data_IF_339542452589
#
_entry.id   IF_339542452589
#
_cell.length_a   1.000
_cell.length_b   1.000
_cell.length_c   1.000
_cell.angle_alpha   90.00
_cell.angle_beta   90.00
_cell.angle_gamma   90.00
#
_symmetry.space_group_name_H-M   'P 1'
#
loop_
_entity.id
_entity.type
_entity.pdbx_description
1 polymer ?
#
# COMPACT_ATOMS: atom_id res chain seq x y z
N UNK A 1 -1.07 22.46 5.98
CA UNK A 1 -1.71 22.24 4.78
C UNK A 1 -2.06 20.92 4.18
N UNK A 2 -0.60 19.81 3.79
CA UNK A 2 0.11 19.26 3.50
C UNK A 2 -1.05 17.77 4.45
N UNK A 3 -0.59 17.83 5.46
CA UNK A 3 -1.38 16.63 6.49
C UNK A 3 -2.83 16.62 6.33
N UNK A 4 -3.45 17.70 5.77
CA UNK A 4 -4.68 18.16 6.17
C UNK A 4 -5.51 17.14 4.60
N UNK A 5 -4.51 17.20 3.92
CA UNK A 5 -5.04 16.84 2.32
C UNK A 5 -4.23 15.65 2.46
N UNK A 6 -3.29 14.94 3.13
CA UNK A 6 -3.36 13.60 3.13
C UNK A 6 -4.28 12.86 4.00
N UNK A 7 -4.89 13.48 5.47
CA UNK A 7 -5.64 12.66 5.73
C UNK A 7 -6.91 12.78 5.48
N UNK A 8 -7.48 14.18 4.15
CA UNK A 8 -8.45 13.82 3.65
C UNK A 8 -8.43 12.31 2.50
N UNK A 9 -7.72 12.64 2.04
CA UNK A 9 -6.96 11.38 0.91
C UNK A 9 -7.40 10.04 1.65
N UNK A 10 -6.56 9.81 2.75
CA UNK A 10 -7.01 8.77 3.52
C UNK A 10 -8.68 8.11 3.72
N UNK A 11 -8.79 9.41 4.23
CA UNK A 11 -10.38 8.97 4.54
C UNK A 11 -11.17 8.78 3.56
N UNK A 12 -10.85 9.04 2.14
CA UNK A 12 -11.45 9.34 1.16
C UNK A 12 -11.16 7.74 0.73
N UNK A 13 -10.06 7.48 0.11
CA UNK A 13 -9.19 5.66 -0.27
C UNK A 13 -10.22 4.87 0.71
N UNK A 14 -9.80 4.78 1.89
CA UNK A 14 -10.68 3.54 2.87
C UNK A 14 -11.96 3.98 2.78
N UNK A 15 -12.71 5.00 2.66
CA UNK A 15 -14.11 4.83 2.08
C UNK A 15 -14.68 4.23 1.48
N UNK A 16 -14.25 4.36 0.15
CA UNK A 16 -14.11 3.63 -1.28
C UNK A 16 -14.02 2.21 -1.06
N UNK A 17 -12.64 1.83 -0.45
CA UNK A 17 -11.95 0.30 -0.30
C UNK A 17 -13.42 -0.28 0.58
N UNK A 18 -13.49 0.39 1.68
CA UNK A 18 -15.08 -0.61 2.83
C UNK A 18 -15.94 -0.10 1.45
N UNK A 19 -16.33 0.37 0.95
CA UNK A 19 -17.44 0.37 0.18
C UNK A 19 -17.55 -0.85 -0.97
N UNK A 20 -16.32 -0.30 -1.96
CA UNK A 20 -15.83 -1.90 -2.62
C UNK A 20 -15.72 -3.07 -2.16
N UNK A 21 -15.25 -3.19 -0.98
CA UNK A 21 -15.56 -4.76 -0.23
C UNK A 21 -17.10 -5.11 0.02
N UNK A 22 -17.73 -4.28 0.57
CA UNK A 22 -19.35 -4.28 1.05
C UNK A 22 -19.73 -4.84 -0.47
N UNK A 23 -19.99 -4.10 -1.45
CA UNK A 23 -20.28 -4.40 -2.72
C UNK A 23 -20.12 -5.57 -3.38
N UNK A 24 -18.70 -6.08 -3.12
CA UNK A 24 -18.16 -7.14 -3.35
C UNK A 24 -18.88 -8.32 -2.79
N UNK A 25 -18.95 -8.06 -1.89
CA UNK A 25 -19.88 -8.77 -0.86
C UNK A 25 -21.22 -9.24 -1.04
N UNK A 26 -21.88 -8.21 -1.39
CA UNK A 26 -22.90 -8.26 -1.84
C UNK A 26 -23.38 -9.07 -3.01
N UNK A 27 -22.46 -8.45 -4.02
CA UNK A 27 -22.82 -8.97 -5.23
C UNK A 27 -22.22 -11.03 -5.34
N UNK A 28 -21.38 -10.86 -4.63
CA UNK A 28 -20.90 -12.65 -4.29
C UNK A 28 -22.40 -13.47 -3.69
N UNK A 29 -22.67 -12.56 -2.41
CA UNK A 29 -23.84 -13.43 -2.03
C UNK A 29 -25.08 -13.34 -2.67
N UNK A 30 -25.78 -12.30 -3.33
CA UNK A 30 -26.37 -12.30 -4.58
C UNK A 30 -26.48 -13.32 -5.56
N UNK A 31 -25.32 -13.52 -5.99
CA UNK A 31 -25.05 -14.24 -6.71
C UNK A 31 -24.90 -15.72 -6.67
N UNK A 32 -24.75 -15.89 -5.46
CA UNK A 32 -24.74 -17.50 -4.75
C UNK A 32 -26.12 -17.69 -4.25
N UNK A 33 -26.89 -16.68 -4.09
CA UNK A 33 -28.43 -16.67 -3.69
C UNK A 33 -29.12 -17.57 -4.92
N UNK A 34 -28.90 -16.50 -5.73
CA UNK A 34 -29.93 -16.86 -7.19
C UNK A 34 -29.22 -18.16 -7.85
N UNK A 35 -28.13 -18.10 -7.72
CA UNK A 35 -27.40 -19.95 -8.27
C UNK A 35 -28.27 -20.75 -7.25
N UNK A 36 -28.55 -20.71 -6.22
CA UNK A 36 -29.31 -21.81 -5.25
C UNK A 36 -30.82 -21.60 -6.05
N UNK A 37 -31.72 -20.51 -6.09
CA UNK A 37 -32.82 -20.71 -6.69
C UNK A 37 -33.22 -20.75 -7.97
N UNK A 38 -31.94 -21.55 -9.11
CA UNK A 38 -31.94 -22.03 -9.96
C UNK A 38 -31.74 -21.29 -11.39
N UNK A 39 -31.93 -19.80 -10.65
CA UNK A 39 -31.02 -19.16 -11.54
C UNK A 39 -29.73 -18.34 -11.88
N UNK A 40 -28.58 -19.26 -12.83
CA UNK A 40 -27.47 -19.01 -12.03
C UNK A 40 -26.98 -17.53 -13.46
N UNK A 41 -27.22 -16.05 -12.85
CA UNK A 41 -26.47 -14.94 -13.51
C UNK A 41 -24.36 -15.58 -13.81
N UNK A 42 -24.74 -14.94 -15.15
CA UNK A 42 -23.21 -15.47 -15.90
C UNK A 42 -22.37 -13.94 -15.28
N UNK A 43 -22.90 -13.20 -15.51
CA UNK A 43 -21.87 -12.09 -14.77
C UNK A 43 -21.37 -11.73 -13.91
N UNK A 44 -22.49 -12.23 -12.45
CA UNK A 44 -21.83 -12.07 -11.12
C UNK A 44 -20.27 -12.29 -10.73
N UNK A 45 -19.73 -13.17 -11.36
CA UNK A 45 -18.44 -13.63 -11.47
C UNK A 45 -17.32 -12.69 -12.42
N UNK A 46 -17.91 -12.09 -12.96
CA UNK A 46 -17.34 -11.21 -13.74
C UNK A 46 -16.95 -9.85 -13.11
N UNK A 47 -17.97 -9.27 -12.38
CA UNK A 47 -18.22 -8.20 -11.82
C UNK A 47 -17.61 -7.99 -10.24
N UNK A 48 -17.81 -9.71 -9.84
CA UNK A 48 -17.06 -9.88 -8.10
C UNK A 48 -15.14 -9.93 -8.82
N UNK A 49 -14.75 -10.15 -10.00
CA UNK A 49 -13.65 -10.03 -10.44
C UNK A 49 -12.80 -8.75 -10.51
N UNK A 50 -13.97 -7.58 -11.06
CA UNK A 50 -13.48 -6.54 -11.44
C UNK A 50 -13.77 -5.75 -10.06
N UNK A 51 -14.73 -5.65 -9.55
CA UNK A 51 -14.33 -5.19 -8.09
C UNK A 51 -13.15 -5.48 -7.22
N UNK A 52 -12.47 -6.67 -7.40
CA UNK A 52 -11.46 -7.09 -6.35
C UNK A 52 -10.33 -6.29 -7.30
N UNK A 53 -10.14 -6.58 -8.61
CA UNK A 53 -8.66 -5.97 -8.93
C UNK A 53 -8.78 -3.95 -8.63
N UNK A 54 -9.75 -3.70 -8.45
CA UNK A 54 -10.50 -2.31 -7.92
C UNK A 54 -10.26 -1.94 -6.63
N UNK A 55 -10.22 -2.97 -5.83
CA UNK A 55 -10.13 -2.92 -4.14
C UNK A 55 -8.64 -2.87 -4.35
N UNK A 56 -8.14 -3.73 -5.22
CA UNK A 56 -6.57 -3.97 -5.01
C UNK A 56 -5.96 -2.53 -5.35
N UNK A 57 -6.16 -2.00 -6.39
CA UNK A 57 -5.65 -0.61 -6.25
C UNK A 57 -6.02 0.56 -5.28
N UNK A 58 -6.97 0.80 -5.14
CA UNK A 58 -7.73 1.40 -3.92
C UNK A 58 -7.10 1.30 -2.93
N UNK A 59 -6.91 -0.18 -2.01
CA UNK A 59 -6.41 -1.04 -0.77
C UNK A 59 -4.71 -0.23 -1.12
N UNK A 60 -3.94 -0.75 -2.10
CA UNK A 60 -2.31 0.00 -2.57
C UNK A 60 -2.44 0.94 -2.21
N UNK A 61 -3.37 1.95 -3.02
CA UNK A 61 -3.24 3.67 -2.29
C UNK A 61 -3.22 3.84 -1.26
N UNK A 62 -4.27 3.32 -0.36
CA UNK A 62 -4.40 3.43 0.86
C UNK A 62 -3.54 2.99 1.91
N UNK A 63 -2.13 1.72 1.50
CA UNK A 63 -1.72 1.43 2.35
C UNK A 63 -0.38 2.17 1.66
N UNK A 64 -0.33 2.78 0.75
CA UNK A 64 1.17 3.48 0.22
C UNK A 64 0.89 5.20 1.19
N UNK A 65 -0.37 6.00 1.80
CA UNK A 65 -0.23 6.94 2.48
C UNK A 65 0.23 6.08 4.24
N UNK A 66 -0.30 5.10 4.48
CA UNK A 66 0.13 4.68 5.84
C UNK A 66 1.34 4.20 5.44
N UNK A 67 2.28 4.50 4.64
CA UNK A 67 3.35 3.79 4.81
C UNK A 67 3.53 2.24 5.14
N UNK A 68 2.64 1.48 4.77
CA UNK A 68 2.49 0.35 5.22
C UNK A 68 3.74 -0.94 4.16
N UNK A 69 4.77 -0.21 3.34
CA UNK A 69 5.59 -1.00 2.93
C UNK A 69 6.36 -2.04 3.70
N UNK A 70 5.37 -3.21 3.65
CA UNK A 70 5.58 -4.59 4.84
C UNK A 70 6.78 -5.18 4.37
N UNK A 71 8.54 -4.25 3.98
CA UNK A 71 9.53 -5.38 4.15
C UNK A 71 11.01 -3.94 3.73
N UNK A 72 10.15 -2.33 3.88
CA UNK A 72 11.22 -1.89 3.44
C UNK A 72 12.08 -0.62 4.80
N UNK A 73 10.32 -0.67 5.97
CA UNK A 73 10.72 -0.12 7.39
C UNK A 73 11.88 -0.84 7.84
N UNK A 74 12.53 -2.08 8.19
CA UNK A 74 13.20 -2.63 8.82
C UNK A 74 14.47 -2.72 8.63
N UNK A 75 15.16 -2.47 7.43
CA UNK A 75 15.93 -2.53 6.92
C UNK A 75 16.41 -1.10 6.31
N UNK A 76 15.43 -0.03 6.11
CA UNK A 76 15.76 1.40 6.43
C UNK A 76 16.07 1.56 7.94
N UNK A 77 15.36 1.59 9.04
CA UNK A 77 15.78 1.90 10.38
C UNK A 77 17.06 1.00 11.07
N UNK A 78 17.03 -0.02 10.51
CA UNK A 78 18.56 -0.86 10.67
C UNK A 78 19.84 -0.07 9.95
N UNK A 79 19.94 0.90 9.38
CA UNK A 79 20.82 1.48 8.57
C UNK A 79 21.08 3.05 9.22
N UNK A 80 22.34 3.16 9.68
CA UNK A 80 22.94 4.67 10.16
C UNK A 80 22.86 5.65 9.28
N UNK A 81 22.78 6.81 9.64
CA UNK A 81 22.97 8.00 8.94
C UNK A 81 22.75 8.20 7.64
N UNK A 82 23.82 8.60 7.10
CA UNK A 82 23.54 8.71 5.41
C UNK A 82 22.86 7.43 4.45
N UNK A 83 23.52 6.49 5.24
CA UNK A 83 23.08 5.05 4.54
C UNK A 83 21.34 4.90 4.72
N UNK A 84 20.87 5.58 5.97
CA UNK A 84 19.15 5.56 5.41
C UNK A 84 18.92 6.62 4.72
N UNK A 85 19.55 7.78 4.88
CA UNK A 85 18.88 8.83 3.93
C UNK A 85 19.02 8.07 2.25
N UNK A 86 20.00 7.69 2.11
CA UNK A 86 19.74 6.91 0.75
C UNK A 86 19.44 5.75 0.30
N UNK A 87 18.84 4.69 1.19
CA UNK A 87 17.71 3.98 1.07
C UNK A 87 16.20 4.56 0.73
N UNK A 88 16.38 5.18 1.57
CA UNK A 88 14.85 6.00 1.96
C UNK A 88 15.01 6.76 0.47
N UNK A 89 15.49 7.33 -0.13
CA UNK A 89 15.43 8.35 -1.48
C UNK A 89 15.41 7.25 -2.65
N UNK A 90 15.89 5.79 -2.97
CA UNK A 90 16.17 5.06 -4.03
C UNK A 90 15.02 3.82 -3.94
N UNK A 91 14.16 3.38 -2.90
CA UNK A 91 12.86 3.27 -2.48
C UNK A 91 12.00 4.21 -2.55
N UNK A 92 11.97 5.27 -2.81
CA UNK A 92 10.55 6.16 -3.22
C UNK A 92 10.86 6.35 -4.55
N UNK A 93 12.16 6.77 -4.97
CA UNK A 93 12.22 6.64 -6.83
C UNK A 93 11.59 5.08 -7.35
N UNK A 94 12.24 4.11 -6.68
CA UNK A 94 12.10 2.81 -7.41
C UNK A 94 9.98 2.73 -7.46
N UNK A 95 9.65 2.97 -6.19
CA UNK A 95 8.48 2.84 -5.93
C UNK A 95 7.80 3.56 -7.01
N UNK A 96 8.11 5.07 -6.93
CA UNK A 96 7.42 5.97 -7.70
C UNK A 96 7.60 5.72 -9.57
N UNK A 97 8.66 5.51 -9.22
CA UNK A 97 9.28 4.65 -11.12
C UNK A 97 8.57 3.67 -11.66
N UNK A 98 8.30 3.06 -10.37
CA UNK A 98 7.38 1.25 -11.17
C UNK A 98 5.44 2.12 -11.62
N UNK A 99 5.37 2.34 -9.99
CA UNK A 99 4.10 3.13 -10.40
C UNK A 99 3.98 4.27 -11.61
N UNK A 100 4.76 4.63 -11.80
CA UNK A 100 4.89 5.94 -13.17
C UNK A 100 4.67 4.67 -14.17
N UNK A 101 5.34 4.33 -14.45
CA UNK A 101 5.17 3.09 -16.01
C UNK A 101 4.40 2.40 -15.78
N UNK A 102 3.50 1.58 -14.47
CA UNK A 102 2.00 1.04 -14.21
C UNK A 102 1.13 1.88 -15.06
N UNK A 103 1.21 3.15 -15.00
CA UNK A 103 0.53 4.40 -15.25
C UNK A 103 0.11 4.73 -16.56
N UNK A 104 1.41 4.77 -17.05
CA UNK A 104 2.15 4.84 -18.66
C UNK A 104 1.09 3.78 -19.60
N UNK A 105 1.73 2.77 -19.08
CA UNK A 105 1.18 1.54 -19.65
C UNK A 105 -0.26 1.37 -19.68
N UNK A 106 -0.65 1.43 -18.27
CA UNK A 106 -2.36 1.59 -18.34
C UNK A 106 -2.82 2.60 -18.85
N UNK A 107 -2.16 3.30 -19.22
CA UNK A 107 -3.01 4.28 -20.44
C UNK A 107 -3.28 3.62 -21.95
N UNK A 108 -1.71 3.41 -22.05
CA UNK A 108 -1.51 2.74 -23.59
C UNK A 108 -2.57 1.77 -23.84
N UNK A 109 -3.09 0.38 -22.49
CA UNK A 109 -3.56 -0.52 -22.33
C UNK A 109 -5.31 0.01 -22.53
N UNK A 110 -5.84 1.21 -22.37
CA UNK A 110 -7.10 1.91 -22.59
C UNK A 110 -7.63 2.07 -24.23
N UNK A 111 -6.52 2.80 -24.84
CA UNK A 111 -6.34 3.20 -25.98
C UNK A 111 -6.67 1.64 -27.06
N UNK A 112 -5.81 0.44 -26.47
CA UNK A 112 -6.26 -1.12 -27.10
C UNK A 112 -7.28 -1.26 -26.85
N UNK A 113 -8.12 -1.44 -25.73
CA UNK A 113 -9.32 -2.19 -25.95
C UNK A 113 -10.84 -1.14 -26.19
N UNK A 114 -9.95 0.47 -26.89
CA UNK A 114 -11.01 1.04 -27.25
C UNK A 114 -12.16 0.60 -28.47
N UNK A 115 -13.44 0.71 -27.82
CA UNK A 115 -14.76 -0.34 -28.63
C UNK A 115 -14.71 -1.38 -28.35
N UNK A 116 -14.01 -2.37 -27.41
CA UNK A 116 -14.52 -3.58 -27.14
C UNK A 116 -15.31 -3.55 -26.00
N UNK A 117 -16.55 -4.44 -25.36
CA UNK A 117 -17.14 -4.76 -24.29
C UNK A 117 -16.76 -6.05 -23.18
N UNK A 118 -17.60 -5.80 -22.31
CA UNK A 118 -17.33 -6.79 -21.27
C UNK A 118 -17.88 -8.38 -21.40
N UNK A 119 -17.96 -9.51 -21.72
CA UNK A 119 -18.14 -10.67 -21.78
C UNK A 119 -19.72 -11.14 -21.75
N UNK A 120 -19.35 -10.83 -20.09
CA UNK A 120 -21.17 -11.19 -19.82
C UNK A 120 -21.83 -9.88 -19.77
N UNK A 121 -21.05 -8.36 -20.14
CA UNK A 121 -21.72 -7.23 -19.69
C UNK A 121 -21.35 -6.09 -20.77
N UNK A 122 -22.19 -6.98 -22.03
CA UNK A 122 -22.19 -6.17 -23.43
C UNK A 122 -22.51 -4.31 -23.54
N UNK A 123 -22.80 -3.92 -22.36
CA UNK A 123 -23.34 -2.26 -22.44
C UNK A 123 -21.94 -2.08 -21.78
N UNK A 124 -20.88 -2.79 -20.68
CA UNK A 124 -19.97 -1.84 -20.44
C UNK A 124 -18.91 -1.66 -20.82
N UNK A 125 -18.23 -0.96 -21.45
CA UNK A 125 -16.81 -1.11 -22.14
C UNK A 125 -15.81 -1.40 -21.00
N UNK A 126 -14.71 -2.52 -21.78
CA UNK A 126 -13.51 -2.75 -21.31
C UNK A 126 -12.38 -1.38 -20.47
N UNK A 127 -12.54 -0.71 -21.52
CA UNK A 127 -11.68 0.69 -21.29
C UNK A 127 -11.58 1.57 -19.93
N UNK A 128 -13.29 1.16 -19.22
CA UNK A 128 -13.93 1.71 -18.50
C UNK A 128 -13.63 0.90 -17.04
N UNK A 129 -13.71 -0.44 -17.55
CA UNK A 129 -13.27 -1.22 -16.35
C UNK A 129 -11.63 -1.47 -16.17
N UNK A 130 -10.43 -0.83 -16.81
CA UNK A 130 -9.39 -1.23 -16.88
C UNK A 130 -8.60 0.27 -17.07
N UNK A 131 -9.73 1.16 -16.25
CA UNK A 131 -9.11 2.50 -16.16
C UNK A 131 -8.81 2.83 -14.44
N UNK A 132 -8.99 1.73 -13.85
CA UNK A 132 -8.42 1.71 -12.44
C UNK A 132 -7.00 1.25 -12.61
N UNK A 133 -6.06 1.08 -13.61
CA UNK A 133 -5.03 1.00 -13.59
C UNK A 133 -4.01 2.13 -13.34
N UNK A 134 -4.67 2.97 -14.74
CA UNK A 134 -4.12 4.12 -14.54
C UNK A 134 -4.56 5.02 -13.72
N UNK A 135 -5.51 5.15 -13.19
CA UNK A 135 -5.63 6.28 -11.95
C UNK A 135 -5.86 5.42 -10.43
N UNK A 136 -5.63 4.02 -10.09
CA UNK A 136 -4.82 3.72 -8.98
C UNK A 136 -3.25 3.80 -8.84
N UNK A 137 -2.75 3.98 -9.92
CA UNK A 137 -1.23 4.41 -10.17
C UNK A 137 -1.10 5.54 -10.19
N UNK A 138 -1.76 6.56 -10.39
CA UNK A 138 -1.44 7.78 -10.17
C UNK A 138 -2.03 8.47 -8.87
N UNK A 139 -3.06 7.96 -8.45
CA UNK A 139 -3.47 7.48 -6.96
C UNK A 139 -2.19 7.17 -5.75
N UNK A 140 -1.83 5.93 -6.25
CA UNK A 140 -0.61 5.72 -5.19
C UNK A 140 0.45 6.47 -5.39
N UNK A 141 1.00 6.85 -6.57
CA UNK A 141 2.34 8.38 -6.73
C UNK A 141 1.71 9.26 -6.01
N UNK A 142 0.90 9.61 -5.89
CA UNK A 142 -0.12 10.62 -4.64
C UNK A 142 -0.10 10.78 -3.16
N UNK A 143 -0.09 9.59 -3.17
CA UNK A 143 -0.56 8.88 -1.64
C UNK A 143 0.98 9.06 -1.32
N UNK A 144 1.61 8.05 -2.15
CA UNK A 144 3.01 8.44 -1.88
C UNK A 144 3.85 9.42 -1.41
N UNK A 145 4.02 10.66 -2.30
CA UNK A 145 3.98 11.57 -2.02
C UNK A 145 3.99 12.33 -0.98
N UNK A 146 2.77 12.00 -0.87
CA UNK A 146 1.97 13.27 0.16
C UNK A 146 2.68 12.16 1.75
N UNK A 147 3.02 11.23 1.68
CA UNK A 147 3.09 10.88 2.90
C UNK A 147 4.63 10.67 3.19
N UNK A 148 5.47 11.31 2.24
CA UNK A 148 7.20 11.74 2.27
C UNK A 148 7.62 12.54 3.17
N UNK A 149 6.58 13.55 4.22
CA UNK A 149 7.00 14.45 4.84
C UNK A 149 6.82 14.08 6.22
N UNK A 150 5.58 12.95 6.44
CA UNK A 150 5.92 11.56 7.72
C UNK A 150 6.54 11.43 7.88
N UNK A 151 7.25 10.64 7.10
CA UNK A 151 8.36 9.50 7.00
C UNK A 151 10.24 10.47 7.37
N UNK A 152 9.87 11.18 6.94
CA UNK A 152 11.08 12.20 7.05
C UNK A 152 10.93 13.06 8.70
N UNK A 153 9.71 12.92 9.27
CA UNK A 153 10.09 13.50 10.58
C UNK A 153 9.20 11.81 11.82
N UNK A 154 8.83 10.71 11.14
CA UNK A 154 9.40 9.35 11.76
C UNK A 154 11.03 9.20 11.98
N UNK A 155 11.24 9.26 10.82
CA UNK A 155 13.31 8.92 10.34
C UNK A 155 13.93 9.75 11.63
N UNK A 156 13.44 10.84 11.60
CA UNK A 156 14.46 11.73 12.71
C UNK A 156 14.12 11.97 14.12
N UNK A 157 12.54 11.24 14.51
CA UNK A 157 12.68 10.94 16.18
C UNK A 157 12.66 9.74 16.02
N UNK A 158 13.25 8.75 15.44
CA UNK A 158 13.25 7.39 15.25
C UNK A 158 12.37 6.84 16.05
N UNK A 159 11.16 6.39 15.57
CA UNK A 159 10.37 5.89 15.45
C UNK A 159 9.95 4.49 14.55
N UNK A 160 10.64 3.32 14.87
CA UNK A 160 10.23 2.45 14.32
C UNK A 160 8.99 1.51 14.28
N UNK A 161 8.83 1.86 13.20
CA UNK A 161 6.70 1.03 13.50
C UNK A 161 7.24 -0.46 13.76
N UNK A 162 8.15 -0.75 13.13
CA UNK A 162 8.74 -2.51 13.22
C UNK A 162 8.95 -2.54 14.75
N UNK A 163 9.69 -1.97 15.30
CA UNK A 163 9.50 -2.01 16.81
C UNK A 163 8.34 -2.55 17.88
N UNK A 164 7.30 -1.18 17.55
CA UNK A 164 6.21 -1.38 18.26
C UNK A 164 5.34 -2.94 17.96
N UNK A 165 5.66 -3.27 16.51
CA UNK A 165 4.84 -4.50 16.35
C UNK A 165 5.69 -5.96 16.83
N UNK A 166 7.17 -5.74 16.72
CA UNK A 166 7.94 -6.46 17.58
C UNK A 166 7.79 -6.36 18.83
N UNK A 167 7.84 -5.19 19.56
CA UNK A 167 7.63 -5.31 20.87
C UNK A 167 6.34 -5.88 21.40
N UNK A 168 4.82 -5.53 20.52
CA UNK A 168 3.98 -6.47 20.88
C UNK A 168 3.77 -7.52 20.61
N UNK A 169 4.35 -8.57 19.47
CA UNK A 169 4.56 -9.69 19.15
C UNK A 169 5.30 -10.45 20.68
N UNK A 170 6.55 -9.59 21.17
CA UNK A 170 7.37 -10.17 22.08
C UNK A 170 6.49 -10.14 23.60
N UNK A 171 5.57 -9.04 23.48
CA UNK A 171 4.64 -9.28 24.45
C UNK A 171 3.51 -10.24 24.72
N UNK A 172 2.75 -10.49 23.67
CA UNK A 172 1.98 -11.61 22.96
C UNK A 172 2.69 -12.76 23.58
N UNK A 173 4.12 -13.03 23.27
CA UNK A 173 4.57 -14.44 23.24
C UNK A 173 5.54 -14.58 24.59
N UNK A 174 5.10 -13.28 25.28
CA UNK A 174 5.66 -13.58 26.69
C UNK A 174 7.78 -13.36 27.12
N UNK A 175 8.36 -12.73 25.47
CA UNK A 175 9.46 -12.57 25.65
C UNK A 175 9.63 -11.17 26.47
N UNK A 176 10.55 -11.22 27.26
CA UNK A 176 11.24 -9.74 27.78
C UNK A 176 11.96 -8.45 26.07
N UNK A 177 11.42 -7.70 26.06
CA UNK A 177 11.49 -6.73 25.24
C UNK A 177 13.40 -6.99 25.09
N UNK A 178 13.99 -6.81 25.94
CA UNK A 178 15.65 -6.62 26.45
C UNK A 178 15.86 -7.86 25.93
N UNK A 179 15.82 -8.83 25.50
CA UNK A 179 15.95 -10.18 24.86
C UNK A 179 16.17 -9.90 23.76
N UNK A 180 14.75 -8.87 22.88
CA UNK A 180 14.96 -8.75 21.79
C UNK A 180 15.50 -7.60 20.84
N UNK A 181 15.85 -6.72 21.84
CA UNK A 181 16.57 -5.40 21.30
C UNK A 181 17.60 -5.04 22.20
N UNK A 182 18.57 -5.92 22.22
CA UNK A 182 19.92 -5.75 23.52
C UNK A 182 20.90 -4.26 23.36
N UNK A 183 20.29 -3.43 24.69
CA UNK A 183 21.05 -2.09 24.46
C UNK A 183 22.18 -2.21 24.46
N UNK A 184 22.68 -2.90 23.44
CA UNK A 184 24.39 -3.25 24.27
C UNK A 184 25.51 -2.74 23.15
N UNK A 185 24.58 -2.25 21.59
CA UNK A 185 25.81 -1.76 20.40
C UNK A 185 25.89 -0.37 20.09
N UNK A 186 25.67 0.56 21.46
CA UNK A 186 26.25 1.67 21.35
C UNK A 186 27.36 2.45 21.99
N UNK A 187 28.06 1.24 22.69
CA UNK A 187 28.95 1.49 23.36
C UNK A 187 30.61 1.09 23.24
N UNK A 188 30.81 0.57 21.98
CA UNK A 188 32.10 0.19 21.77
C UNK A 188 32.96 0.75 20.40
N UNK A 189 32.23 1.94 20.20
CA UNK A 189 32.89 2.49 19.03
C UNK A 189 33.60 3.92 19.90
N UNK A 190 33.20 4.65 20.73
CA UNK A 190 33.35 6.11 21.53
C UNK A 190 34.96 5.44 22.60
N UNK A 191 34.57 4.41 23.05
CA UNK A 191 35.83 4.13 23.76
C UNK A 191 37.19 3.46 23.35
N UNK A 192 37.12 3.37 22.08
CA UNK A 192 37.99 2.57 21.05
C UNK A 192 39.05 4.30 21.01
N UNK A 193 38.41 5.29 20.46
CA UNK A 193 39.46 6.41 20.82
C UNK A 193 39.88 7.45 22.07
N UNK A 194 38.93 6.82 23.12
CA UNK A 194 40.02 7.40 23.99
C UNK A 194 40.98 6.47 24.48
N UNK A 195 41.22 4.90 24.38
CA UNK A 195 41.96 3.86 24.89
C UNK A 195 43.56 4.38 23.53
N UNK A 196 43.62 5.75 23.07
CA UNK A 196 44.60 5.83 22.26
C UNK A 196 44.99 6.77 21.98
N UNK A 197 44.58 7.77 22.90
CA UNK A 197 45.47 9.28 23.15
C UNK A 197 46.29 9.37 24.73
#
# INVERSE_FOLDING_TARGET
>A
MIARLAYRLEKVLEGMSVFLVLSMTFVIVFGVIMRKTGSSLIWYDEVASLLLVWITYYGAATAAIKRSHLGFSGLLYSAKGTLQSTLFWVSEVIVIGFFALVAFYGWTVLEYFEGETLISLPWVPVPFVQSVIPIGAILFIFAELLSIPQALQDMREGRDHDRAELEEYAEECGIDTEDLFPSGEKTHVHKKMEAKS
#
